data_IF_239202822580
#
_entry.id   IF_239202822580
#
_cell.length_a   1.000
_cell.length_b   1.000
_cell.length_c   1.000
_cell.angle_alpha   90.00
_cell.angle_beta   90.00
_cell.angle_gamma   90.00
#
_symmetry.space_group_name_H-M   'P 1'
#
loop_
_entity.id
_entity.type
_entity.pdbx_description
1 polymer ?
#
# COMPACT_ATOMS: atom_id res chain seq x y z
N UNK A 1 14.03 10.29 -10.17
CA UNK A 1 13.42 10.61 -9.11
C UNK A 1 12.21 11.43 -9.54
N UNK A 2 11.34 10.84 -10.03
CA UNK A 2 9.92 11.36 -10.85
C UNK A 2 8.29 11.27 -9.61
N UNK A 3 8.34 12.34 -8.97
CA UNK A 3 7.36 12.34 -7.71
C UNK A 3 6.04 12.34 -8.63
N UNK A 4 5.67 11.10 -9.24
CA UNK A 4 3.70 10.91 -9.93
C UNK A 4 3.35 10.88 -8.92
N UNK A 5 2.00 10.90 -8.72
CA UNK A 5 1.15 10.42 -7.80
C UNK A 5 0.44 9.06 -8.84
N UNK A 6 -0.55 8.28 -7.75
CA UNK A 6 -0.58 7.12 -8.33
C UNK A 6 -1.53 6.99 -9.79
N UNK A 7 -1.79 6.66 -10.64
CA UNK A 7 -1.34 6.08 -11.78
C UNK A 7 -1.40 7.85 -12.88
N UNK A 8 -0.80 8.05 -12.64
CA UNK A 8 -0.11 9.12 -13.29
C UNK A 8 1.82 8.91 -13.03
N UNK A 9 2.51 7.78 -12.76
CA UNK A 9 3.57 7.69 -12.78
C UNK A 9 4.03 6.99 -14.35
N UNK A 10 3.95 7.98 -15.00
CA UNK A 10 4.35 7.50 -16.54
C UNK A 10 6.22 7.15 -16.76
N UNK A 11 6.37 8.58 -16.11
CA UNK A 11 7.83 8.03 -16.35
C UNK A 11 8.88 7.20 -15.27
N UNK A 12 8.22 7.41 -14.23
CA UNK A 12 8.73 6.45 -13.02
C UNK A 12 8.15 4.95 -13.76
N UNK A 13 7.14 4.59 -14.11
CA UNK A 13 6.86 3.35 -15.00
C UNK A 13 7.84 3.08 -16.17
N UNK A 14 8.21 4.03 -16.96
CA UNK A 14 8.58 3.77 -18.21
C UNK A 14 10.29 3.67 -17.98
N UNK A 15 11.21 4.19 -17.16
CA UNK A 15 12.45 4.22 -16.57
C UNK A 15 12.36 2.84 -15.83
N UNK A 16 12.02 2.23 -15.10
CA UNK A 16 12.00 0.72 -14.39
C UNK A 16 11.63 -0.12 -15.77
N UNK A 17 10.65 0.10 -16.24
CA UNK A 17 10.58 -1.07 -17.56
C UNK A 17 11.47 -1.15 -18.73
N UNK A 18 12.17 0.40 -19.27
CA UNK A 18 13.78 0.50 -20.02
C UNK A 18 14.91 -0.31 -19.85
N UNK A 19 14.91 0.15 -17.79
CA UNK A 19 15.87 -0.60 -17.19
C UNK A 19 15.75 -2.09 -17.61
N UNK A 20 14.94 -2.81 -17.02
CA UNK A 20 14.55 -4.34 -16.86
C UNK A 20 14.79 -5.07 -18.36
N UNK A 21 13.68 -4.14 -19.70
CA UNK A 21 14.06 -4.51 -20.38
C UNK A 21 15.99 -4.43 -21.39
N UNK A 22 16.62 -3.44 -21.24
CA UNK A 22 17.89 -3.26 -20.94
C UNK A 22 18.76 -4.38 -20.44
N UNK A 23 18.23 -5.13 -19.36
CA UNK A 23 18.84 -5.79 -18.45
C UNK A 23 18.50 -7.36 -18.87
N UNK A 24 17.30 -7.54 -19.92
CA UNK A 24 17.27 -8.80 -20.88
C UNK A 24 15.93 -9.37 -20.02
N UNK A 25 14.98 -8.60 -19.55
CA UNK A 25 13.89 -9.11 -19.35
C UNK A 25 12.58 -8.79 -20.07
N UNK A 26 11.82 -9.75 -20.70
CA UNK A 26 10.81 -9.87 -21.34
C UNK A 26 9.89 -8.71 -20.74
N UNK A 27 9.29 -7.37 -21.38
CA UNK A 27 8.09 -6.40 -20.45
C UNK A 27 6.51 -6.86 -20.99
N UNK A 28 5.90 -6.70 -20.28
CA UNK A 28 4.09 -6.89 -20.40
C UNK A 28 3.83 -5.36 -19.94
N UNK A 29 3.25 -4.69 -20.94
CA UNK A 29 2.78 -2.93 -20.34
C UNK A 29 1.38 -3.29 -20.35
N UNK A 30 1.10 -2.01 -19.46
CA UNK A 30 -0.49 -1.70 -19.38
C UNK A 30 -1.77 -2.81 -19.10
N UNK A 31 -0.86 -3.75 -18.09
CA UNK A 31 -1.60 -4.79 -17.25
C UNK A 31 -2.84 -4.42 -16.76
N UNK A 32 -3.71 -5.32 -16.21
CA UNK A 32 -5.25 -5.00 -15.35
C UNK A 32 -5.66 -3.58 -16.09
N UNK A 33 -5.71 -3.04 -16.77
CA UNK A 33 -6.24 -2.06 -17.16
C UNK A 33 -5.52 -0.64 -17.28
N UNK A 34 -4.30 -0.61 -16.63
CA UNK A 34 -3.57 0.42 -15.43
C UNK A 34 -2.58 0.52 -16.68
N UNK A 35 -2.41 1.55 -17.29
CA UNK A 35 -1.21 2.14 -18.27
C UNK A 35 -0.41 2.43 -17.77
N UNK A 36 0.35 2.55 -16.77
CA UNK A 36 1.50 2.47 -15.88
C UNK A 36 1.67 1.02 -15.29
N UNK A 37 1.46 0.40 -14.62
CA UNK A 37 1.49 -1.32 -14.64
C UNK A 37 2.02 -1.99 -15.85
N UNK A 38 3.03 -3.41 -15.14
CA UNK A 38 3.56 -3.64 -15.81
C UNK A 38 4.02 -5.44 -15.38
N UNK A 39 4.79 -6.32 -16.27
CA UNK A 39 5.06 -7.57 -15.33
C UNK A 39 6.66 -7.51 -16.36
N UNK A 40 7.54 -7.52 -16.07
CA UNK A 40 8.75 -7.66 -16.65
C UNK A 40 9.13 -9.92 -15.96
N UNK A 41 9.49 -10.55 -17.07
CA UNK A 41 9.41 -11.90 -16.75
C UNK A 41 11.04 -12.07 -17.70
N UNK A 42 12.03 -12.82 -16.87
CA UNK A 42 12.99 -13.36 -17.35
C UNK A 42 12.47 -14.91 -16.84
N UNK A 43 13.32 -15.57 -17.80
CA UNK A 43 13.68 -17.25 -17.70
C UNK A 43 12.53 -18.14 -18.08
N UNK A 44 12.01 -19.50 -17.66
CA UNK A 44 11.15 -20.34 -17.75
C UNK A 44 10.80 -21.45 -17.05
N UNK A 45 9.59 -21.79 -16.97
CA UNK A 45 9.30 -22.70 -16.29
C UNK A 45 9.27 -22.41 -14.70
N UNK A 46 9.27 -23.48 -13.81
CA UNK A 46 9.27 -23.56 -12.40
C UNK A 46 10.46 -23.80 -11.69
N UNK A 47 10.49 -23.52 -10.59
CA UNK A 47 9.49 -22.00 -9.59
C UNK A 47 9.36 -21.10 -10.25
N UNK A 48 8.41 -20.42 -10.27
CA UNK A 48 7.96 -18.80 -10.77
C UNK A 48 8.44 -17.86 -9.39
N UNK A 49 8.85 -17.02 -9.29
CA UNK A 49 9.87 -16.35 -7.99
C UNK A 49 8.61 -14.80 -8.36
N UNK A 50 7.95 -14.17 -7.69
CA UNK A 50 7.67 -12.57 -8.13
C UNK A 50 8.49 -11.92 -7.05
N UNK A 51 8.44 -10.85 -7.92
CA UNK A 51 9.15 -9.46 -6.62
C UNK A 51 8.05 -8.34 -7.27
N UNK A 52 7.67 -7.64 -5.89
CA UNK A 52 6.93 -6.53 -6.46
C UNK A 52 7.47 -5.28 -6.35
N UNK A 53 7.16 -4.09 -7.08
CA UNK A 53 7.71 -2.71 -7.33
C UNK A 53 6.24 -1.92 -7.12
N UNK A 54 6.63 -0.81 -6.24
CA UNK A 54 5.87 0.63 -6.45
C UNK A 54 6.73 1.65 -6.37
N UNK A 55 5.82 2.79 -6.74
CA UNK A 55 6.37 4.03 -7.26
C UNK A 55 6.02 5.15 -7.67
N UNK A 56 4.51 5.34 -7.01
CA UNK A 56 3.57 5.91 -6.79
C UNK A 56 4.69 7.00 -5.51
N UNK A 57 4.23 8.43 -5.72
CA UNK A 57 4.01 9.52 -5.07
C UNK A 57 3.25 10.29 -4.09
N UNK A 58 2.78 10.69 -3.16
CA UNK A 58 1.82 11.51 -2.39
C UNK A 58 1.59 12.81 -2.76
N UNK A 59 0.85 13.32 -2.79
CA UNK A 59 0.25 14.57 -3.26
C UNK A 59 0.74 15.61 -2.09
N UNK A 60 1.16 17.24 -1.90
CA UNK A 60 1.81 17.70 -1.19
C UNK A 60 2.67 17.47 -0.33
N UNK A 61 3.22 16.90 -0.46
CA UNK A 61 4.62 16.52 -0.26
C UNK A 61 5.94 16.70 -0.67
N UNK A 62 5.96 17.81 -1.88
CA UNK A 62 7.30 18.28 -2.26
C UNK A 62 8.34 18.24 -0.86
N UNK A 63 9.82 17.96 -1.24
CA UNK A 63 10.73 18.26 -0.32
C UNK A 63 12.24 18.03 -1.25
N UNK A 64 12.98 19.19 -0.62
CA UNK A 64 14.74 18.61 -1.08
C UNK A 64 15.09 17.84 -0.42
N UNK A 65 16.53 17.00 -0.66
CA UNK A 65 17.17 16.38 0.70
C UNK A 65 18.10 16.67 1.34
N UNK A 66 17.65 17.97 1.93
CA UNK A 66 17.97 18.86 3.13
C UNK A 66 17.25 18.65 4.89
N UNK A 67 18.12 18.91 5.21
CA UNK A 67 17.59 18.57 6.64
C UNK A 67 16.45 19.51 7.18
N UNK A 68 16.29 20.11 6.76
CA UNK A 68 14.95 21.23 6.84
C UNK A 68 13.66 21.49 6.01
N UNK A 69 12.59 21.63 6.49
CA UNK A 69 11.86 22.00 5.25
C UNK A 69 11.78 22.79 4.53
N UNK A 70 11.97 21.97 3.35
CA UNK A 70 12.44 22.83 2.11
C UNK A 70 11.28 22.58 0.70
N UNK A 71 10.11 23.11 0.32
CA UNK A 71 9.52 22.35 -0.70
C UNK A 71 10.76 22.85 -2.43
N UNK A 72 10.57 22.06 -3.01
CA UNK A 72 10.75 22.12 -4.22
C UNK A 72 9.94 22.53 -5.34
N UNK A 73 9.03 23.22 -4.85
CA UNK A 73 7.88 23.37 -5.75
C UNK A 73 6.51 22.54 -6.65
N UNK A 74 7.36 21.22 -6.24
CA UNK A 74 6.57 20.41 -6.96
C UNK A 74 5.08 20.37 -6.26
N UNK A 75 4.16 19.39 -6.98
CA UNK A 75 2.78 19.30 -6.04
C UNK A 75 3.25 17.65 -5.30
N UNK A 76 4.13 17.02 -5.32
CA UNK A 76 4.09 15.96 -4.80
C UNK A 76 5.53 15.21 -4.32
N UNK A 77 5.72 14.49 -3.19
CA UNK A 77 6.93 13.79 -3.06
C UNK A 77 6.65 12.82 -3.22
N UNK A 78 8.05 11.88 -2.95
CA UNK A 78 7.99 10.48 -2.01
C UNK A 78 8.23 9.94 -0.49
N UNK A 79 7.14 10.50 -0.04
CA UNK A 79 7.19 10.48 1.43
C UNK A 79 7.04 9.04 1.78
N UNK A 80 6.18 8.35 1.05
CA UNK A 80 6.50 6.59 1.30
C UNK A 80 7.60 5.86 1.02
N UNK A 81 8.30 6.81 0.56
CA UNK A 81 9.63 5.84 -0.18
C UNK A 81 9.68 5.03 -1.64
N UNK A 82 8.99 4.97 -2.34
CA UNK A 82 8.58 4.22 -3.23
C UNK A 82 9.20 4.40 -4.60
N UNK A 83 10.05 5.36 -4.79
CA UNK A 83 10.91 5.43 -5.75
C UNK A 83 12.53 4.86 -5.35
N UNK A 84 12.27 4.32 -4.03
CA UNK A 84 13.62 3.43 -3.75
C UNK A 84 12.90 2.04 -3.57
N UNK A 85 11.78 1.82 -3.43
CA UNK A 85 10.87 0.78 -3.41
C UNK A 85 11.29 0.17 -4.76
N UNK A 86 10.81 0.68 -5.82
CA UNK A 86 11.18 0.28 -7.35
C UNK A 86 12.02 0.13 -7.75
N UNK A 87 13.33 0.69 -7.59
CA UNK A 87 14.37 0.84 -7.98
C UNK A 87 15.22 -0.65 -7.30
N UNK A 88 14.56 -0.31 -5.92
CA UNK A 88 15.74 -2.33 -4.85
C UNK A 88 15.00 -3.14 -5.18
N UNK A 89 13.52 -3.42 -5.81
CA UNK A 89 13.18 -4.27 -6.26
C UNK A 89 13.46 -4.48 -7.66
N UNK A 90 13.66 -3.59 -8.65
CA UNK A 90 14.34 -3.66 -9.83
C UNK A 90 15.86 -4.70 -10.16
N UNK A 91 16.82 -3.84 -8.62
CA UNK A 91 18.21 -3.84 -9.14
C UNK A 91 18.22 -5.73 -7.88
N UNK A 92 16.94 -6.18 -7.21
CA UNK A 92 16.95 -7.43 -6.92
C UNK A 92 16.73 -8.42 -8.05
N UNK A 93 16.04 -8.21 -8.86
CA UNK A 93 15.60 -9.15 -9.87
C UNK A 93 16.48 -9.04 -10.70
N UNK A 94 16.85 -8.01 -10.91
CA UNK A 94 18.41 -7.91 -12.36
C UNK A 94 19.52 -9.07 -11.54
N UNK A 95 19.35 -8.67 -10.19
CA UNK A 95 20.64 -9.68 -9.63
C UNK A 95 20.45 -10.79 -9.45
N UNK A 96 19.58 -11.73 -9.26
CA UNK A 96 18.61 -13.07 -9.43
C UNK A 96 18.69 -13.32 -10.77
N UNK A 97 18.43 -12.94 -12.07
CA UNK A 97 18.33 -13.06 -13.47
C UNK A 97 20.07 -13.26 -13.96
N UNK A 98 20.58 -11.87 -13.38
CA UNK A 98 22.15 -12.87 -13.52
C UNK A 98 22.79 -13.99 -12.66
N UNK A 99 22.59 -13.71 -11.75
CA UNK A 99 22.50 -15.80 -11.18
C UNK A 99 22.00 -16.64 -11.80
N UNK A 100 20.90 -16.60 -12.11
CA UNK A 100 20.70 -18.10 -13.24
C UNK A 100 20.94 -18.19 -14.32
N UNK A 101 21.37 -17.10 -15.07
CA UNK A 101 22.20 -16.85 -16.27
C UNK A 101 23.63 -17.63 -15.62
N UNK A 102 24.39 -17.15 -15.17
CA UNK A 102 25.84 -17.56 -14.28
C UNK A 102 25.73 -19.16 -14.07
N UNK A 103 24.68 -19.36 -12.99
CA UNK A 103 24.84 -21.04 -12.70
C UNK A 103 23.69 -21.62 -13.61
N UNK A 104 23.36 -21.26 -14.83
CA UNK A 104 21.94 -22.17 -15.89
C UNK A 104 20.90 -23.27 -15.00
N UNK A 105 20.83 -22.09 -14.00
CA UNK A 105 19.60 -22.39 -13.09
C UNK A 105 17.85 -22.20 -13.59
N UNK A 106 17.39 -23.16 -13.51
CA UNK A 106 16.12 -23.55 -14.05
C UNK A 106 15.03 -22.77 -12.64
N UNK A 107 14.02 -21.89 -14.09
CA UNK A 107 13.15 -21.01 -13.24
C UNK A 107 12.58 -19.88 -14.11
N UNK A 108 11.90 -19.34 -13.52
CA UNK A 108 11.25 -17.99 -13.26
C UNK A 108 11.18 -16.92 -12.58
N UNK A 109 11.97 -15.55 -12.82
CA UNK A 109 11.82 -14.13 -12.04
C UNK A 109 10.94 -13.49 -12.60
N UNK A 110 9.90 -12.94 -11.82
CA UNK A 110 8.91 -12.11 -12.40
C UNK A 110 9.34 -10.48 -11.67
N UNK A 111 8.93 -9.48 -12.24
CA UNK A 111 8.75 -8.40 -11.91
C UNK A 111 7.64 -7.74 -11.70
N UNK A 112 6.85 -7.46 -10.74
CA UNK A 112 5.48 -6.43 -10.82
C UNK A 112 5.12 -5.38 -10.48
N UNK A 113 5.43 -4.46 -11.95
CA UNK A 113 5.26 -2.75 -11.40
C UNK A 113 3.83 -2.78 -10.98
N UNK A 114 4.14 -2.16 -9.88
CA UNK A 114 2.52 -2.47 -9.20
C UNK A 114 2.46 -0.37 -8.71
N UNK A 115 1.32 -0.14 -9.47
CA UNK A 115 0.98 1.47 -9.22
C UNK A 115 -0.02 1.50 -8.50
N UNK A 116 0.09 3.42 -8.12
CA UNK A 116 -1.16 3.84 -7.20
C UNK A 116 -1.77 2.80 -5.85
N UNK A 117 -0.61 2.43 -4.72
CA UNK A 117 -0.29 1.67 -3.73
C UNK A 117 -1.40 2.62 -2.74
N UNK A 118 -1.03 3.92 -2.71
CA UNK A 118 -1.32 5.13 -1.95
C UNK A 118 -3.01 5.49 -2.25
N UNK A 119 -3.84 4.74 -1.84
CA UNK A 119 -5.19 4.64 -2.51
C UNK A 119 -5.71 4.58 -3.90
N UNK A 120 -5.04 4.19 -4.56
CA UNK A 120 -5.83 3.48 -6.16
C UNK A 120 -5.90 2.32 -5.86
N UNK A 121 -5.30 1.38 -4.97
CA UNK A 121 -5.21 -0.30 -5.03
C UNK A 121 -5.31 -0.39 -6.02
N UNK A 122 -3.97 -0.59 -6.77
CA UNK A 122 -3.99 -1.43 -8.01
C UNK A 122 -3.42 -2.78 -8.16
N UNK A 123 -2.86 -3.45 -6.90
CA UNK A 123 -2.16 -4.71 -7.33
C UNK A 123 -4.01 -5.19 -6.98
N UNK A 124 -4.57 -4.69 -6.26
CA UNK A 124 -5.86 -5.57 -6.62
C UNK A 124 -6.68 -5.69 -7.34
N UNK A 125 -6.54 -4.44 -8.22
CA UNK A 125 -7.01 -5.24 -10.13
C UNK A 125 -5.79 -5.95 -10.91
N UNK A 126 -4.73 -6.00 -10.14
CA UNK A 126 -3.37 -6.93 -10.54
C UNK A 126 -4.02 -8.30 -10.20
N UNK A 127 -4.37 -8.59 -9.38
CA UNK A 127 -4.90 -10.15 -8.47
C UNK A 127 -6.48 -10.34 -9.54
N UNK A 128 -7.24 -9.68 -9.45
CA UNK A 128 -8.42 -9.16 -10.02
C UNK A 128 -8.11 -9.91 -11.64
N UNK A 129 -7.33 -9.50 -12.20
CA UNK A 129 -7.25 -10.23 -13.51
C UNK A 129 -6.06 -11.09 -13.55
N UNK A 130 -5.71 -11.58 -12.43
CA UNK A 130 -4.78 -13.05 -12.38
C UNK A 130 -3.40 -12.90 -12.45
N UNK A 131 -2.93 -11.70 -12.74
CA UNK A 131 -1.99 -11.91 -13.04
C UNK A 131 -0.44 -12.15 -12.05
N UNK A 132 -0.69 -12.88 -10.87
CA UNK A 132 -0.23 -13.22 -10.13
C UNK A 132 0.16 -14.84 -9.53
N UNK A 133 -1.38 -15.24 -10.42
CA UNK A 133 -1.80 -16.80 -10.09
C UNK A 133 -0.62 -17.81 -10.56
N UNK A 134 0.38 -17.38 -11.56
CA UNK A 134 1.19 -18.98 -11.75
C UNK A 134 2.83 -18.59 -11.10
N UNK A 135 3.49 -17.50 -9.96
CA UNK A 135 3.60 -16.88 -9.15
C UNK A 135 3.65 -18.69 -8.06
N UNK A 136 4.54 -18.71 -7.41
CA UNK A 136 4.93 -19.51 -6.48
C UNK A 136 4.68 -19.12 -5.38
N UNK A 137 5.67 -17.88 -5.30
CA UNK A 137 6.66 -16.94 -4.04
C UNK A 137 6.10 -15.77 -4.50
N UNK A 138 5.68 -14.28 -3.66
CA UNK A 138 5.95 -12.70 -3.84
C UNK A 138 6.73 -12.67 -2.51
N UNK A 139 8.17 -12.12 -3.03
CA UNK A 139 8.73 -11.18 -2.55
C UNK A 139 8.54 -9.24 -2.68
N UNK A 140 8.72 -9.19 -1.66
CA UNK A 140 8.71 -7.19 -1.35
C UNK A 140 9.44 -6.35 -0.37
N UNK A 141 9.19 -5.56 -0.42
CA UNK A 141 9.99 -4.92 0.78
C UNK A 141 9.63 -3.25 0.66
N UNK A 142 9.71 -2.45 2.11
CA UNK A 142 9.20 -1.24 1.83
C UNK A 142 10.26 -0.23 2.93
N UNK A 143 10.21 1.17 2.24
CA UNK A 143 11.12 2.33 2.92
C UNK A 143 10.72 1.78 4.53
N UNK A 144 11.40 1.91 5.36
CA UNK A 144 11.50 2.10 6.65
C UNK A 144 12.84 2.72 7.62
N UNK A 145 12.38 2.92 8.76
CA UNK A 145 13.39 3.67 9.69
C UNK A 145 14.29 2.60 10.16
N UNK A 146 13.55 1.29 10.67
CA UNK A 146 14.30 0.16 10.65
C UNK A 146 14.57 -0.85 10.07
N UNK A 147 15.58 -1.70 10.10
CA UNK A 147 16.08 -3.32 9.22
C UNK A 147 14.93 -4.30 9.55
N UNK A 148 14.28 -5.05 9.57
CA UNK A 148 13.31 -6.05 10.36
C UNK A 148 12.67 -6.27 8.94
N UNK A 149 12.39 -8.00 9.06
CA UNK A 149 11.25 -8.90 8.29
C UNK A 149 9.87 -8.83 9.06
N UNK A 150 9.08 -8.68 7.83
CA UNK A 150 7.22 -8.08 7.79
C UNK A 150 6.69 -9.51 8.32
N UNK A 151 6.59 -9.95 9.93
CA UNK A 151 6.02 -10.98 10.28
C UNK A 151 4.64 -10.81 10.59
N UNK A 152 3.90 -10.01 10.96
CA UNK A 152 2.58 -8.98 10.90
C UNK A 152 1.69 -9.32 9.97
N UNK A 153 0.51 -9.20 10.44
CA UNK A 153 -0.48 -8.54 9.49
C UNK A 153 -0.69 -6.76 8.92
N UNK A 154 -1.40 -6.37 8.42
CA UNK A 154 -1.99 -4.99 8.02
C UNK A 154 -3.33 -5.08 8.23
N UNK A 155 -3.65 -3.68 8.26
CA UNK A 155 -5.36 -3.49 8.70
C UNK A 155 -5.86 -4.13 7.05
N UNK A 156 -6.76 -4.28 6.93
CA UNK A 156 -8.06 -4.43 5.50
C UNK A 156 -8.18 -3.53 5.83
N UNK A 157 -9.19 -2.38 5.18
CA UNK A 157 -9.71 -1.86 4.57
C UNK A 157 -10.70 -1.45 3.69
N UNK A 158 -12.19 -0.91 3.84
CA UNK A 158 -12.89 -0.47 2.73
C UNK A 158 -13.39 1.06 2.62
N UNK A 159 -13.43 1.54 1.43
CA UNK A 159 -13.63 3.35 1.56
C UNK A 159 -14.84 2.99 0.78
N UNK A 160 -15.44 4.23 0.58
CA UNK A 160 -16.39 5.07 -0.39
C UNK A 160 -16.70 6.23 0.33
N UNK A 161 -17.55 6.79 -0.71
CA UNK A 161 -18.71 8.17 -0.71
C UNK A 161 -19.89 7.66 -1.20
N UNK A 162 -20.75 8.32 0.36
CA UNK A 162 -21.79 8.32 -0.23
C UNK A 162 -22.82 9.58 -0.09
N UNK A 163 -23.47 9.43 -1.64
CA UNK A 163 -23.66 10.75 -1.93
C UNK A 163 -25.55 10.89 -2.09
N UNK A 164 -25.89 11.91 -1.09
CA UNK A 164 -27.58 12.44 -0.84
C UNK A 164 -27.62 13.32 -1.93
N UNK A 165 -29.05 13.05 -2.28
CA UNK A 165 -29.41 14.02 -3.22
C UNK A 165 -31.11 14.22 -2.72
N UNK A 166 -31.12 15.06 -2.49
CA UNK A 166 -32.43 15.94 -1.93
C UNK A 166 -33.39 17.16 -2.83
N UNK A 167 -34.05 17.72 -2.19
CA UNK A 167 -34.85 18.87 -3.09
C UNK A 167 -34.65 20.21 -2.59
N UNK A 168 -33.72 20.86 -2.86
CA UNK A 168 -33.86 22.82 -2.45
C UNK A 168 -35.17 23.25 -2.41
N UNK A 169 -35.02 24.36 -1.03
CA UNK A 169 -36.17 25.02 -0.98
C UNK A 169 -35.79 25.90 -0.06
N UNK A 170 -36.33 27.47 0.21
CA UNK A 170 -35.96 27.98 0.77
C UNK A 170 -36.34 28.03 2.03
N UNK A 171 -35.49 27.96 3.35
CA UNK A 171 -35.22 27.44 4.21
C UNK A 171 -36.17 28.25 5.45
N UNK A 172 -36.49 29.52 5.04
CA UNK A 172 -37.37 30.05 5.82
C UNK A 172 -38.60 30.38 5.34
N UNK A 173 -39.04 30.49 3.87
CA UNK A 173 -40.02 31.44 3.16
C UNK A 173 -41.10 29.75 2.84
N UNK A 174 -40.36 27.82 2.80
CA UNK A 174 -41.20 27.30 2.49
C UNK A 174 -40.12 25.61 2.53
N UNK A 175 -39.91 25.54 4.02
CA UNK A 175 -38.75 24.86 4.35
C UNK A 175 -40.16 22.79 3.98
N UNK A 176 -41.19 23.35 3.82
CA UNK A 176 -41.63 22.16 3.84
C UNK A 176 -41.87 21.26 2.67
N UNK A 177 -41.35 22.00 1.86
CA UNK A 177 -41.05 21.54 0.04
C UNK A 177 -39.52 21.08 0.18
N UNK A 178 -38.80 21.49 0.76
CA UNK A 178 -37.21 20.62 0.53
C UNK A 178 -37.17 19.62 1.36
N UNK A 179 -36.16 18.81 0.95
CA UNK A 179 -35.98 17.39 1.08
C UNK A 179 -34.20 17.47 1.90
N UNK A 180 -33.58 17.44 2.80
CA UNK A 180 -32.85 18.11 3.39
C UNK A 180 -31.69 16.34 3.25
N UNK A 181 -30.59 17.11 2.16
CA UNK A 181 -29.34 15.69 1.31
C UNK A 181 -28.44 16.02 2.78
N UNK A 182 -28.15 16.99 3.60
CA UNK A 182 -27.26 16.98 5.23
C UNK A 182 -28.14 16.39 5.47
N UNK A 183 -29.47 16.28 5.80
CA UNK A 183 -29.80 16.01 7.01
C UNK A 183 -29.74 14.45 7.22
N UNK A 184 -29.78 13.82 5.76
CA UNK A 184 -29.57 12.22 5.37
C UNK A 184 -27.99 12.14 5.90
N UNK A 185 -27.44 12.96 5.65
CA UNK A 185 -25.86 12.75 5.95
C UNK A 185 -25.65 12.59 7.05
N UNK A 186 -25.84 13.49 7.99
CA UNK A 186 -26.10 13.39 9.81
C UNK A 186 -26.41 12.67 10.38
N UNK A 187 -28.15 12.13 9.59
CA UNK A 187 -28.99 10.92 10.04
C UNK A 187 -27.89 9.51 10.18
N UNK A 188 -27.29 9.56 8.63
CA UNK A 188 -26.63 8.11 8.37
C UNK A 188 -25.24 8.32 9.47
N UNK A 189 -24.73 9.63 9.65
CA UNK A 189 -23.57 9.39 10.94
C UNK A 189 -24.19 9.20 12.24
N UNK A 190 -24.82 9.71 12.68
CA UNK A 190 -25.59 9.44 13.99
C UNK A 190 -25.33 7.66 14.15
N UNK A 191 -26.21 7.15 13.02
CA UNK A 191 -26.46 5.89 13.12
C UNK A 191 -24.94 5.32 12.93
N UNK A 192 -24.09 5.33 12.59
CA UNK A 192 -22.72 4.87 12.46
C UNK A 192 -21.88 5.12 13.80
N UNK A 193 -22.53 6.20 13.98
CA UNK A 193 -21.70 6.86 15.56
C UNK A 193 -21.79 5.56 16.60
N UNK A 194 -23.85 5.19 16.33
CA UNK A 194 -24.27 3.97 17.19
C UNK A 194 -23.83 3.00 17.19
N UNK A 195 -23.17 2.77 15.88
CA UNK A 195 -22.74 1.25 15.86
C UNK A 195 -20.99 1.08 16.00
N UNK A 196 -20.47 2.32 16.86
CA UNK A 196 -19.35 1.91 17.38
C UNK A 196 -19.25 1.45 18.53
N UNK A 197 -20.14 0.67 19.49
CA UNK A 197 -20.56 0.70 20.57
C UNK A 197 -20.45 -0.92 20.39
N UNK A 198 -20.91 -1.43 19.12
CA UNK A 198 -21.05 -2.89 18.76
C UNK A 198 -20.27 -3.64 17.76
N UNK A 199 -19.02 -3.46 17.87
CA UNK A 199 -17.82 -3.66 16.55
C UNK A 199 -16.60 -4.15 17.71
N UNK A 200 -15.80 -4.99 16.77
CA UNK A 200 -14.46 -5.01 17.86
C UNK A 200 -13.97 -3.74 18.19
N UNK A 201 -12.99 -4.07 19.18
CA UNK A 201 -12.23 -2.63 19.96
C UNK A 201 -10.97 -2.27 19.09
N UNK A 202 -10.76 -2.88 17.91
CA UNK A 202 -9.78 -3.59 17.25
C UNK A 202 -10.25 -2.58 15.72
N UNK A 203 -11.84 -2.16 15.45
CA UNK A 203 -12.05 -1.69 14.17
C UNK A 203 -12.49 -0.16 14.41
N UNK A 204 -11.84 0.82 13.39
CA UNK A 204 -12.23 1.91 13.20
C UNK A 204 -13.47 2.23 11.82
N UNK A 205 -13.92 3.13 12.02
CA UNK A 205 -15.07 4.05 11.18
C UNK A 205 -14.46 5.44 10.98
N UNK A 206 -14.37 5.80 10.18
CA UNK A 206 -13.68 7.53 10.16
C UNK A 206 -14.56 7.85 8.81
N UNK A 207 -14.96 9.09 9.09
CA UNK A 207 -15.45 9.81 8.00
C UNK A 207 -15.36 11.45 7.93
N UNK A 208 -15.30 11.99 6.63
CA UNK A 208 -15.23 13.65 6.36
C UNK A 208 -16.18 14.03 5.83
N UNK A 209 -17.70 14.59 6.30
CA UNK A 209 -18.47 15.46 4.86
C UNK A 209 -17.45 16.41 4.09
N UNK A 210 -17.75 15.87 2.84
CA UNK A 210 -17.04 16.77 2.10
C UNK A 210 -17.87 17.75 0.91
N UNK A 211 -18.86 17.32 1.25
CA UNK A 211 -20.18 18.85 0.84
C UNK A 211 -21.25 18.71 1.99
N UNK A 212 -21.93 19.86 2.37
CA UNK A 212 -22.66 19.84 3.50
C UNK A 212 -23.96 20.81 2.94
N UNK A 213 -23.77 21.38 1.53
CA UNK A 213 -24.75 22.36 1.39
C UNK A 213 -23.46 23.53 0.55
N UNK A 214 -24.22 24.88 0.48
CA UNK A 214 -23.88 25.82 0.20
C UNK A 214 -24.10 27.52 1.05
N UNK A 215 -25.51 27.31 1.83
CA UNK A 215 -25.67 28.78 2.46
C UNK A 215 -26.81 28.01 3.42
N UNK A 216 -27.10 28.28 4.44
CA UNK A 216 -28.19 28.08 5.38
C UNK A 216 -29.52 28.61 5.15
N UNK A 217 -29.94 29.54 4.10
CA UNK A 217 -30.88 29.84 3.85
C UNK A 217 -31.62 29.17 2.51
N UNK A 218 -30.59 28.09 2.32
CA UNK A 218 -31.02 26.97 1.08
C UNK A 218 -31.07 25.53 1.72
N UNK A 219 -31.86 25.08 1.71
CA UNK A 219 -32.30 23.68 2.46
C UNK A 219 -31.31 22.96 0.90
N UNK A 220 -30.16 22.09 1.51
CA UNK A 220 -29.30 21.52 0.34
C UNK A 220 -30.28 20.22 -0.43
N UNK A 221 -29.52 20.08 -1.68
CA UNK A 221 -30.33 19.29 -2.67
C UNK A 221 -29.41 18.03 -2.48
N UNK A 222 -28.21 18.61 -2.72
CA UNK A 222 -26.64 17.76 -2.57
C UNK A 222 -26.11 17.36 -1.01
N UNK A 223 -25.69 16.35 -1.03
CA UNK A 223 -24.16 16.26 0.13
C UNK A 223 -23.95 14.80 0.07
N UNK A 224 -22.84 15.01 0.50
CA UNK A 224 -21.67 13.91 0.32
C UNK A 224 -20.71 13.40 1.71
N UNK A 225 -20.60 12.73 2.01
CA UNK A 225 -19.78 11.57 3.26
C UNK A 225 -18.59 10.84 2.89
N UNK A 226 -17.53 10.97 3.05
CA UNK A 226 -16.67 9.92 2.91
C UNK A 226 -15.95 9.04 4.03
N UNK A 227 -16.61 7.66 3.71
CA UNK A 227 -15.81 6.92 4.73
C UNK A 227 -14.68 5.67 4.93
N UNK A 228 -14.17 5.70 5.87
CA UNK A 228 -13.42 4.72 5.84
C UNK A 228 -13.56 3.97 6.92
N UNK A 229 -13.50 2.26 6.48
CA UNK A 229 -13.84 1.16 7.60
C UNK A 229 -12.54 0.16 7.31
N UNK A 230 -11.83 0.46 9.07
CA UNK A 230 -10.48 -1.05 8.92
C UNK A 230 -11.38 -1.64 10.08
N UNK A 231 -9.95 -2.87 9.92
CA UNK A 231 -10.18 -3.65 11.24
C UNK A 231 -9.03 -4.61 10.08
N UNK A 232 -8.70 -5.42 11.57
CA UNK A 232 -7.41 -6.79 11.03
C UNK A 232 -7.97 -7.37 10.60
N UNK A 233 -9.14 -7.62 10.12
CA UNK A 233 -10.04 -9.10 8.85
C UNK A 233 -10.95 -8.09 8.38
N UNK A 234 -10.88 -8.95 7.41
CA UNK A 234 -11.70 -8.17 6.48
C UNK A 234 -13.25 -8.63 5.95
N UNK A 235 -13.16 -9.62 6.96
CA UNK A 235 -14.98 -10.35 7.17
C UNK A 235 -15.63 -9.35 8.11
N UNK A 236 -14.62 -8.13 9.21
CA UNK A 236 -15.52 -8.05 10.37
C UNK A 236 -15.13 -6.10 9.19
N UNK A 237 -14.65 -5.84 8.46
CA UNK A 237 -14.57 -4.40 7.41
C UNK A 237 -15.63 -4.97 6.48
N UNK A 238 -16.26 -6.19 5.79
CA UNK A 238 -17.60 -6.29 5.41
C UNK A 238 -18.60 -6.39 6.10
N UNK A 239 -18.86 -6.38 7.18
CA UNK A 239 -20.11 -6.77 8.16
C UNK A 239 -20.21 -5.71 8.48
N UNK A 240 -19.17 -4.51 8.76
CA UNK A 240 -19.51 -3.03 8.82
C UNK A 240 -20.10 -2.16 8.10
N UNK A 241 -19.44 -2.60 6.43
CA UNK A 241 -19.97 -1.85 5.35
C UNK A 241 -20.86 -2.12 5.21
N UNK A 242 -21.25 -3.08 5.34
CA UNK A 242 -22.85 -3.88 4.72
C UNK A 242 -23.88 -3.05 5.81
N UNK A 243 -23.10 -2.88 7.24
CA UNK A 243 -24.39 -1.74 8.16
C UNK A 243 -24.29 -0.63 7.36
N UNK A 244 -23.11 0.09 7.78
CA UNK A 244 -23.27 1.15 6.93
C UNK A 244 -23.86 1.73 6.03
N UNK A 245 -23.85 0.65 4.70
CA UNK A 245 -24.90 0.56 3.66
C UNK A 245 -26.13 0.68 4.12
N UNK A 246 -26.65 -0.36 4.95
CA UNK A 246 -28.49 -0.17 5.61
C UNK A 246 -28.15 1.08 6.18
N UNK A 247 -27.68 2.06 6.80
CA UNK A 247 -27.82 2.80 7.97
C UNK A 247 -27.99 4.43 6.96
N UNK A 248 -27.14 4.07 5.31
CA UNK A 248 -27.17 5.03 4.57
C UNK A 248 -28.89 4.96 3.87
N UNK A 249 -29.26 3.72 2.84
CA UNK A 249 -30.22 3.45 3.01
C UNK A 249 -31.52 4.09 3.94
N UNK A 250 -31.69 3.48 5.03
CA UNK A 250 -32.18 3.90 6.67
C UNK A 250 -32.27 6.01 6.37
N UNK A 251 -31.48 6.04 6.05
CA UNK A 251 -31.61 7.44 6.30
C UNK A 251 -32.08 8.29 5.18
N UNK A 252 -31.30 7.65 3.68
CA UNK A 252 -32.68 8.22 2.68
C UNK A 252 -34.02 8.22 2.58
N UNK A 253 -33.77 6.62 3.57
CA UNK A 253 -35.63 6.58 3.57
C UNK A 253 -36.53 7.50 4.85
N UNK A 254 -35.61 7.67 5.73
CA UNK A 254 -36.37 8.40 6.73
C UNK A 254 -36.23 10.26 6.68
N UNK A 255 -35.57 10.53 5.53
CA UNK A 255 -35.51 12.31 5.34
C UNK A 255 -36.26 12.39 3.81
N UNK A 256 -36.57 11.38 3.19
CA UNK A 256 -37.16 11.76 1.67
C UNK A 256 -36.63 11.95 0.56
N UNK A 257 -35.09 11.43 1.01
CA UNK A 257 -33.79 11.67 0.05
C UNK A 257 -33.66 10.44 -0.41
N UNK A 258 -32.47 10.40 -1.83
CA UNK A 258 -32.10 9.28 -2.18
C UNK A 258 -30.03 9.29 -2.15
N UNK A 259 -29.69 7.90 -1.70
CA UNK A 259 -28.45 7.82 -2.30
C UNK A 259 -27.76 7.53 -3.18
N UNK A 260 -26.85 7.45 -3.48
CA UNK A 260 -25.66 6.80 -4.34
C UNK A 260 -24.32 6.31 -3.28
N UNK A 261 -23.73 5.10 -3.75
CA UNK A 261 -22.67 4.78 -3.25
C UNK A 261 -21.44 4.20 -4.12
N UNK A 262 -20.22 5.28 -3.92
CA UNK A 262 -19.07 4.97 -4.86
C UNK A 262 -18.20 4.70 -3.94
N UNK A 263 -18.02 3.14 -4.30
CA UNK A 263 -16.45 2.51 -3.67
C UNK A 263 -15.32 2.93 -4.16
N UNK A 264 -14.75 3.05 -3.58
CA UNK A 264 -13.58 3.83 -3.56
C UNK A 264 -12.32 2.95 -3.63
N UNK A 265 -12.08 2.59 -2.41
CA UNK A 265 -11.01 1.33 -2.56
C UNK A 265 -11.18 0.39 -1.41
N UNK A 266 -10.72 -0.88 -1.54
CA UNK A 266 -11.11 -1.55 -0.43
C UNK A 266 -9.91 -3.03 -0.99
N UNK A 267 -9.12 -3.40 0.73
CA UNK A 267 -7.89 -4.08 0.24
C UNK A 267 -8.26 -5.30 1.23
N UNK A 268 -7.65 -6.44 1.22
CA UNK A 268 -7.17 -7.42 2.54
C UNK A 268 -6.37 -6.87 3.27
N UNK A 269 -6.60 -7.64 4.44
CA UNK A 269 -5.01 -7.78 5.39
C UNK A 269 -3.70 -8.29 4.99
N UNK A 270 -2.72 -7.94 5.46
CA UNK A 270 -1.73 -9.34 4.81
C UNK A 270 -2.37 -10.84 5.54
N UNK A 271 -1.85 -12.09 4.92
CA UNK A 271 -1.83 -13.18 5.29
C UNK A 271 -0.33 -13.86 5.24
N UNK A 272 0.24 -13.40 6.81
CA UNK A 272 1.46 -13.99 7.17
C UNK A 272 1.72 -15.17 6.86
N UNK A 273 3.57 -15.35 6.47
CA UNK A 273 4.25 -16.95 6.28
C UNK A 273 5.05 -16.76 6.84
N UNK A 274 4.90 -17.41 8.33
CA UNK A 274 6.52 -17.75 9.31
C UNK A 274 7.16 -18.81 8.19
N UNK A 275 7.00 -19.40 7.29
CA UNK A 275 7.97 -20.02 6.85
C UNK A 275 9.13 -19.48 5.94
N UNK A 276 8.59 -18.39 5.43
CA UNK A 276 9.14 -17.31 4.41
C UNK A 276 9.81 -16.38 5.34
N UNK A 277 9.09 -15.67 6.60
CA UNK A 277 9.82 -14.80 7.33
C UNK A 277 11.12 -15.37 7.32
N UNK A 278 10.97 -16.54 8.16
CA UNK A 278 12.70 -17.02 8.73
C UNK A 278 13.34 -17.04 7.46
N UNK A 279 13.06 -17.42 6.11
CA UNK A 279 13.92 -17.42 5.55
C UNK A 279 14.51 -16.08 5.13
N UNK A 280 13.63 -15.20 4.76
CA UNK A 280 14.19 -13.85 4.64
C UNK A 280 14.97 -13.23 6.02
N UNK A 281 14.28 -13.47 7.40
CA UNK A 281 15.27 -12.88 8.16
C UNK A 281 16.69 -13.26 8.38
N UNK A 282 17.05 -14.88 7.64
CA UNK A 282 18.18 -15.51 7.90
C UNK A 282 18.94 -14.48 6.56
N UNK A 283 18.35 -14.32 5.52
CA UNK A 283 18.99 -13.25 4.27
C UNK A 283 19.50 -12.32 5.33
N UNK A 284 18.43 -11.44 5.35
CA UNK A 284 18.58 -10.01 6.42
C UNK A 284 19.45 -10.04 7.48
N UNK A 285 19.69 -10.88 8.56
CA UNK A 285 21.01 -11.53 9.57
C UNK A 285 22.18 -11.03 8.63
N UNK A 286 22.18 -11.96 7.18
CA UNK A 286 23.83 -11.90 5.99
C UNK A 286 24.06 -10.76 6.06
N UNK A 287 22.85 -10.32 5.21
CA UNK A 287 23.43 -8.91 4.54
C UNK A 287 23.38 -8.17 5.32
N UNK A 288 22.82 -7.49 6.65
CA UNK A 288 22.84 -6.86 8.02
C UNK A 288 22.74 -5.36 7.62
N UNK A 289 22.46 -4.71 8.22
CA UNK A 289 22.32 -3.19 8.09
C UNK A 289 23.59 -2.15 7.46
N UNK A 290 23.57 -0.73 8.00
CA UNK A 290 24.56 -0.22 7.70
C UNK A 290 24.80 0.57 8.60
N UNK A 291 26.20 1.42 8.49
CA UNK A 291 26.92 2.46 9.60
C UNK A 291 26.75 3.79 8.65
N UNK A 292 25.89 4.56 9.29
CA UNK A 292 26.25 6.06 8.79
C UNK A 292 27.83 6.72 9.02
N UNK A 293 27.87 7.53 7.86
CA UNK A 293 28.97 8.26 7.52
C UNK A 293 29.02 9.50 8.95
N UNK A 294 30.49 10.48 8.83
CA UNK A 294 30.50 11.33 9.13
C UNK A 294 28.67 12.53 8.80
N UNK A 295 28.86 12.75 7.23
CA UNK A 295 28.42 13.57 6.76
C UNK A 295 26.62 13.01 7.12
N UNK A 296 26.06 11.94 6.55
CA UNK A 296 25.12 11.15 7.08
C UNK A 296 24.84 11.45 8.53
N UNK A 297 24.94 11.27 9.38
CA UNK A 297 25.03 11.05 10.86
C UNK A 297 25.12 12.60 11.30
N UNK A 298 25.48 13.63 10.45
CA UNK A 298 25.28 15.24 10.62
C UNK A 298 23.52 15.54 10.51
N UNK A 299 23.70 15.06 8.98
CA UNK A 299 21.99 14.95 8.48
C UNK A 299 20.87 14.48 9.31
N UNK A 300 21.25 12.77 9.60
CA UNK A 300 19.96 12.21 11.10
C UNK A 300 20.49 12.92 11.79
N UNK A 301 21.14 13.51 12.83
CA UNK A 301 20.99 14.87 13.81
C UNK A 301 20.42 15.79 14.10
N UNK A 302 20.29 16.61 12.83
CA UNK A 302 19.42 17.69 12.57
C UNK A 302 18.30 17.34 12.13
N UNK A 303 17.42 16.10 11.01
CA UNK A 303 16.44 15.47 11.55
C UNK A 303 15.70 15.17 12.69
N UNK A 304 16.63 14.78 13.43
CA UNK A 304 16.07 14.16 14.92
C UNK A 304 15.16 15.52 15.55
N UNK A 305 15.82 16.45 15.23
CA UNK A 305 15.72 17.93 16.22
C UNK A 305 14.50 18.49 15.50
N UNK A 306 13.98 18.19 14.48
CA UNK A 306 13.29 18.20 13.90
C UNK A 306 11.74 18.15 14.59
N UNK A 307 10.33 18.64 14.64
CA UNK A 307 9.14 18.38 15.47
C UNK A 307 8.46 17.02 14.90
N UNK A 308 7.95 16.31 15.52
CA UNK A 308 6.94 14.69 15.72
C UNK A 308 8.19 13.85 15.14
N UNK A 309 9.47 14.26 15.27
CA UNK A 309 10.63 12.69 15.22
C UNK A 309 10.41 12.20 17.01
N UNK A 310 10.94 10.33 16.86
CA UNK A 310 11.55 9.84 17.92
C UNK A 310 12.38 10.44 17.74
N UNK A 311 12.85 10.22 19.37
CA UNK A 311 14.38 10.00 19.77
C UNK A 311 14.99 8.67 19.61
N UNK A 312 15.83 8.28 19.12
CA UNK A 312 15.62 6.62 18.41
C UNK A 312 17.52 7.01 18.55
N UNK A 313 18.35 5.78 18.97
CA UNK A 313 19.89 5.62 18.29
C UNK A 313 20.01 5.60 16.91
N UNK A 314 20.28 6.55 16.44
CA UNK A 314 21.35 6.50 15.02
C UNK A 314 22.19 5.38 14.60
N UNK A 315 22.84 4.67 15.52
CA UNK A 315 23.40 3.12 15.55
C UNK A 315 22.31 2.34 15.25
N UNK A 316 21.32 2.63 15.19
CA UNK A 316 20.32 1.55 14.53
C UNK A 316 20.27 0.96 13.34
N UNK A 317 20.70 1.96 12.79
CA UNK A 317 20.77 1.51 10.99
C UNK A 317 21.32 0.67 10.82
N UNK A 318 22.29 0.10 11.82
CA UNK A 318 23.67 -1.45 11.36
C UNK A 318 23.36 -2.45 12.10
N UNK A 319 21.96 -2.33 12.67
CA UNK A 319 21.15 -3.40 13.17
C UNK A 319 19.78 -4.27 12.52
N UNK A 320 19.64 -5.14 12.32
CA UNK A 320 18.59 -6.07 12.22
C UNK A 320 17.75 -6.10 13.27
N UNK A 321 16.22 -5.67 13.48
CA UNK A 321 15.80 -5.93 14.47
C UNK A 321 14.79 -6.67 14.62
N UNK A 322 13.97 -8.33 15.26
CA UNK A 322 12.88 -8.88 15.26
C UNK A 322 12.10 -7.85 14.77
N UNK A 323 11.39 -9.33 13.49
CA UNK A 323 9.79 -8.00 12.96
C UNK A 323 8.59 -8.44 14.56
N UNK A 324 7.87 -7.41 14.68
CA UNK A 324 6.70 -7.02 15.18
C UNK A 324 5.74 -7.75 14.80
N UNK A 325 4.96 -8.86 15.44
CA UNK A 325 4.23 -10.06 15.16
C UNK A 325 2.47 -9.15 15.53
N UNK A 326 2.37 -7.49 15.08
CA UNK A 326 1.19 -7.09 15.53
C UNK A 326 0.07 -7.65 14.61
N UNK A 327 -0.67 -8.27 15.31
CA UNK A 327 -2.39 -8.74 14.52
C UNK A 327 -2.66 -7.37 13.95
N UNK A 328 -2.95 -6.70 14.55
CA UNK A 328 -3.66 -5.08 14.57
C UNK A 328 -2.83 -3.85 13.40
N UNK A 329 -1.97 -4.37 12.65
CA UNK A 329 -1.12 -3.59 11.98
C UNK A 329 -0.79 -2.33 11.64
N UNK A 330 0.15 -1.69 11.82
CA UNK A 330 -0.02 -0.24 11.82
C UNK A 330 -0.63 0.81 10.46
N UNK A 331 -1.01 -0.30 9.84
CA UNK A 331 -1.56 0.69 7.85
C UNK A 331 -2.25 -0.33 7.48
N UNK A 332 -2.42 -0.30 6.21
CA UNK A 332 -3.34 -0.47 4.97
C UNK A 332 -2.19 -0.86 4.01
N UNK A 333 -2.17 -1.84 3.24
CA UNK A 333 -1.42 -2.04 1.46
C UNK A 333 -2.13 -2.72 1.02
N UNK A 334 -2.05 -2.95 -0.56
CA UNK A 334 -3.00 -3.74 -1.17
C UNK A 334 -2.21 -4.79 -1.43
N UNK A 335 -0.73 -5.30 -0.92
CA UNK A 335 0.08 -6.41 -0.58
C UNK A 335 -1.06 -7.28 0.02
N UNK A 336 -1.71 -7.05 0.99
CA UNK A 336 -2.89 -8.22 1.30
C UNK A 336 -3.35 -8.66 0.50
N UNK A 337 -4.41 -8.28 -0.70
CA UNK A 337 -5.15 -9.27 -2.02
C UNK A 337 -4.27 -9.71 -2.48
N UNK A 338 -2.41 -9.50 -2.56
CA UNK A 338 -1.39 -10.38 -3.46
C UNK A 338 -1.79 -11.83 -2.30
N UNK A 339 -1.46 -11.20 -1.04
CA UNK A 339 -0.89 -12.43 -0.18
C UNK A 339 -1.55 -13.55 0.28
N UNK A 340 -3.10 -13.51 -0.41
CA UNK A 340 -4.47 -14.30 -0.22
C UNK A 340 -3.97 -14.93 -1.59
N UNK A 341 -3.97 -14.49 -2.35
CA UNK A 341 -3.66 -15.72 -3.90
C UNK A 341 -2.61 -16.23 -4.28
N UNK A 342 -1.11 -15.74 -3.19
CA UNK A 342 0.52 -16.30 -3.02
C UNK A 342 0.79 -16.26 -2.06
N UNK A 343 1.94 -17.34 -1.47
CA UNK A 343 2.55 -17.12 -0.57
C UNK A 343 3.48 -15.82 -0.69
N UNK A 344 3.31 -14.73 0.32
CA UNK A 344 3.87 -13.14 -0.12
C UNK A 344 4.72 -13.07 1.53
N UNK A 345 6.10 -12.60 1.43
CA UNK A 345 6.67 -12.29 2.19
C UNK A 345 7.59 -11.01 1.96
N UNK A 346 7.66 -9.80 2.99
CA UNK A 346 8.32 -8.75 2.82
C UNK A 346 9.02 -8.16 3.96
N UNK A 347 9.73 -7.38 3.98
CA UNK A 347 10.95 -6.41 5.12
C UNK A 347 10.95 -5.04 5.14
N UNK A 348 11.10 -4.25 5.57
CA UNK A 348 11.47 -2.92 6.01
C UNK A 348 12.80 -2.68 6.09
N UNK A 349 13.34 -1.93 5.41
CA UNK A 349 14.50 -1.28 5.96
C UNK A 349 14.55 0.36 5.97
N UNK A 350 15.79 0.61 6.40
CA UNK A 350 16.24 2.09 7.20
C UNK A 350 16.41 2.60 5.95
N UNK A 351 15.83 3.16 5.53
CA UNK A 351 15.98 4.37 4.03
C UNK A 351 15.58 5.73 4.81
N UNK A 352 14.72 5.71 5.61
CA UNK A 352 15.08 7.01 6.58
C UNK A 352 15.96 7.17 8.06
N UNK A 353 16.15 8.13 8.38
CA UNK A 353 16.71 8.74 9.49
C UNK A 353 15.71 7.58 10.66
N UNK A 354 16.30 6.87 11.80
CA UNK A 354 15.17 6.65 13.07
C UNK A 354 14.40 7.11 13.39
N UNK A 355 13.76 7.02 13.65
CA UNK A 355 12.39 7.71 14.32
C UNK A 355 11.36 8.25 13.57
N UNK A 356 11.90 8.47 12.37
CA UNK A 356 10.71 8.74 11.28
C UNK A 356 9.66 8.44 10.51
N UNK A 357 8.79 9.03 10.59
CA UNK A 357 7.29 8.37 10.42
C UNK A 357 6.84 8.35 8.58
N UNK A 358 6.59 7.43 8.47
CA UNK A 358 6.15 7.85 6.83
C UNK A 358 4.82 8.48 6.64
N UNK A 359 5.01 9.04 5.46
CA UNK A 359 3.90 10.27 5.17
C UNK A 359 4.72 11.79 5.50
N UNK A 360 5.82 11.73 5.55
CA UNK A 360 6.36 13.10 6.58
C UNK A 360 7.37 13.66 5.46
N UNK A 361 7.51 15.02 5.50
CA UNK A 361 8.77 15.54 4.55
C UNK A 361 10.30 15.20 5.07
N UNK A 362 10.35 14.39 6.29
CA UNK A 362 11.78 13.78 6.66
C UNK A 362 11.83 12.63 6.34
N UNK A 363 10.83 11.94 5.88
CA UNK A 363 11.22 10.74 4.97
C UNK A 363 11.44 10.84 3.77
N UNK A 364 10.87 12.23 2.60
CA UNK A 364 11.22 12.72 1.81
C UNK A 364 12.78 13.13 1.77
N UNK A 365 13.12 13.92 2.51
CA UNK A 365 14.47 14.44 2.91
C UNK A 365 15.36 13.21 2.97
N UNK A 366 14.96 12.00 3.58
CA UNK A 366 16.35 11.27 3.45
C UNK A 366 16.18 10.36 2.59
N UNK A 367 15.10 9.83 2.03
CA UNK A 367 15.10 9.25 0.85
C UNK A 367 15.85 9.19 -0.78
N UNK A 368 16.28 11.25 -0.20
CA UNK A 368 16.48 11.47 -1.29
C UNK A 368 18.14 11.49 -1.27
N UNK A 369 18.66 11.16 -0.41
CA UNK A 369 20.33 10.87 0.37
C UNK A 369 20.82 9.39 0.26
N UNK A 370 21.87 9.78 0.58
CA UNK A 370 22.52 7.91 0.62
C UNK A 370 22.53 7.27 1.76
N UNK A 371 21.58 7.57 3.02
CA UNK A 371 20.61 7.18 3.29
C UNK A 371 19.52 5.95 2.71
N UNK A 372 19.40 7.00 2.05
CA UNK A 372 18.26 6.01 1.45
C UNK A 372 18.63 5.47 0.54
N UNK A 373 19.44 5.48 -0.42
CA UNK A 373 20.33 4.46 -1.29
C UNK A 373 20.73 3.26 -0.73
N UNK A 374 21.25 3.52 0.50
CA UNK A 374 22.09 2.45 2.13
C UNK A 374 20.98 1.60 2.06
N UNK A 375 20.21 2.04 2.58
CA UNK A 375 18.70 0.79 2.67
C UNK A 375 17.99 -0.06 1.71
N UNK A 376 18.16 1.27 0.51
CA UNK A 376 17.37 0.35 -0.87
C UNK A 376 18.46 -0.51 -0.95
N UNK A 377 19.50 -0.81 -0.90
CA UNK A 377 20.79 -1.83 -1.09
C UNK A 377 20.84 -3.13 -0.07
N UNK A 378 20.20 -2.70 1.24
CA UNK A 378 20.06 -3.95 1.93
C UNK A 378 18.51 -4.63 1.37
N UNK A 379 17.97 -4.03 1.14
CA UNK A 379 16.45 -4.65 0.90
C UNK A 379 16.93 -5.16 -0.34
N UNK A 380 17.54 -4.91 -1.58
CA UNK A 380 17.72 -5.20 -2.69
C UNK A 380 18.54 -6.78 -2.74
N UNK A 381 19.44 -6.76 -2.04
CA UNK A 381 20.67 -7.88 -1.71
C UNK A 381 19.49 -8.79 -0.99
N UNK A 382 19.07 -8.65 0.21
CA UNK A 382 17.74 -9.54 0.78
C UNK A 382 17.00 -10.41 0.11
N UNK A 383 16.18 -9.30 -0.87
CA UNK A 383 15.61 -10.41 -1.60
C UNK A 383 15.88 -10.90 -2.59
N UNK A 384 16.95 -10.42 -3.55
CA UNK A 384 17.96 -11.36 -4.04
C UNK A 384 18.16 -12.84 -3.20
N UNK A 385 18.74 -12.70 -2.02
CA UNK A 385 19.73 -13.91 -1.31
C UNK A 385 18.15 -14.55 -1.24
N UNK A 386 17.18 -14.19 -0.76
CA UNK A 386 16.04 -15.19 -0.43
C UNK A 386 15.01 -15.11 -1.65
N UNK A 387 15.11 -15.17 -3.53
CA UNK A 387 14.98 -16.01 -4.34
C UNK A 387 15.72 -16.72 -4.53
N UNK A 388 17.20 -16.56 -4.57
CA UNK A 388 18.37 -17.25 -5.18
C UNK A 388 18.15 -18.62 -3.95
N UNK A 389 18.06 -18.90 -2.85
CA UNK A 389 17.16 -19.65 -1.59
C UNK A 389 16.01 -20.59 -2.30
N UNK A 390 15.35 -19.87 -2.30
CA UNK A 390 14.16 -20.31 -3.33
C UNK A 390 14.38 -21.34 -4.43
N UNK A 391 15.12 -20.40 -5.26
CA UNK A 391 15.46 -21.53 -6.39
C UNK A 391 16.15 -22.63 -6.38
N UNK A 392 17.24 -22.68 -4.97
CA UNK A 392 18.23 -23.58 -5.12
C UNK A 392 17.72 -24.69 -4.05
N UNK A 393 16.39 -24.51 -3.36
CA UNK A 393 15.81 -25.22 -2.45
C UNK A 393 14.14 -25.22 -2.87
N UNK A 394 13.65 -26.34 -3.65
CA UNK A 394 11.79 -25.90 -3.85
C UNK A 394 11.72 -26.79 -2.56
N UNK A 395 11.99 -26.75 -1.82
CA UNK A 395 11.16 -27.84 -0.50
C UNK A 395 10.50 -26.70 0.71
N UNK A 396 11.71 -25.47 0.38
CA UNK A 396 11.03 -24.00 0.84
C UNK A 396 9.88 -23.85 0.10
N UNK A 397 10.06 -23.48 -0.91
CA UNK A 397 8.08 -23.27 -1.64
C UNK A 397 7.41 -23.92 -1.12
N UNK A 398 7.34 -24.98 -0.86
CA UNK A 398 6.24 -26.41 -0.51
C UNK A 398 5.88 -26.28 0.88
N UNK A 399 7.02 -25.63 2.03
CA UNK A 399 6.46 -25.53 3.74
C UNK A 399 5.99 -24.17 3.30
N UNK A 400 6.53 -23.38 2.55
CA UNK A 400 5.37 -21.92 2.30
C UNK A 400 4.09 -22.34 1.73
N UNK A 401 3.63 -22.80 0.82
CA UNK A 401 2.68 -23.04 0.09
C UNK A 401 1.72 -24.45 1.18
N UNK A 402 2.27 -24.92 2.04
CA UNK A 402 1.76 -26.00 2.62
C UNK A 402 0.97 -25.07 4.05
N UNK A 403 2.30 -24.04 4.39
CA UNK A 403 1.87 -23.22 5.86
C UNK A 403 0.64 -22.43 5.38
N UNK A 404 0.66 -21.03 4.18
CA UNK A 404 -0.04 -20.70 3.16
C UNK A 404 -1.71 -20.88 3.29
N UNK A 405 -1.58 -22.68 2.38
CA UNK A 405 -2.85 -23.22 2.23
C UNK A 405 -3.53 -23.38 3.62
N UNK A 406 -2.87 -23.65 4.88
CA UNK A 406 -3.38 -24.06 5.85
C UNK A 406 -4.44 -22.75 6.71
N UNK A 407 -3.69 -21.53 6.60
CA UNK A 407 -4.14 -19.73 7.14
C UNK A 407 -5.44 -19.35 6.12
N UNK A 408 -4.75 -19.93 4.81
CA UNK A 408 -6.05 -19.49 4.31
C UNK A 408 -7.34 -19.80 4.13
N UNK A 409 -7.11 -21.47 4.26
CA UNK A 409 -8.01 -22.50 4.56
C UNK A 409 -8.78 -23.07 3.18
N UNK A 410 -9.37 -24.33 3.15
CA UNK A 410 -9.66 -24.62 1.89
C UNK A 410 -10.88 -24.28 0.93
N UNK A 411 -11.78 -23.68 1.55
CA UNK A 411 -12.98 -23.05 1.18
C UNK A 411 -12.43 -21.67 0.63
N UNK A 412 -11.52 -20.72 0.71
CA UNK A 412 -11.29 -19.54 0.38
C UNK A 412 -11.60 -19.08 -1.14
N UNK A 413 -12.70 -18.48 -1.31
CA UNK A 413 -12.33 -17.67 -2.93
C UNK A 413 -11.80 -16.13 -2.86
N UNK A 414 -10.75 -16.31 -3.08
CA UNK A 414 -10.82 -14.23 -3.51
C UNK A 414 -11.42 -13.53 -3.95
N UNK A 415 -12.39 -12.20 -3.57
CA UNK A 415 -13.05 -11.55 -4.01
C UNK A 415 -12.86 -10.06 -3.63
N UNK A 416 -12.26 -9.48 -4.72
CA UNK A 416 -11.63 -7.92 -4.20
C UNK A 416 -13.15 -7.25 -3.10
N UNK A 417 -12.14 -6.58 -2.63
CA UNK A 417 -13.69 -5.74 -1.57
C UNK A 417 -13.94 -4.19 -2.58
N UNK A 418 -12.97 -3.71 -3.78
CA UNK A 418 -13.74 -2.87 -4.50
C UNK A 418 -14.69 -3.54 -5.60
N UNK A 419 -15.10 -4.43 -5.33
CA UNK A 419 -16.27 -5.38 -6.76
C UNK A 419 -15.39 -5.31 -8.36
N UNK A 420 -16.40 -5.36 -9.32
CA UNK A 420 -16.37 -5.24 -10.36
C UNK A 420 -16.00 -4.02 -11.02
N UNK A 421 -15.39 -2.98 -10.13
CA UNK A 421 -15.41 -1.39 -11.29
C UNK A 421 -13.89 -1.60 -11.64
N UNK A 422 -14.06 -0.54 -12.66
CA UNK A 422 -12.58 -0.45 -13.34
C UNK A 422 -11.65 0.28 -12.31
N UNK A 423 -10.05 0.44 -13.04
CA UNK A 423 -9.51 1.56 -12.27
C UNK A 423 -9.53 3.18 -12.17
N UNK A 424 -9.86 3.73 -11.21
CA UNK A 424 -10.01 5.15 -11.49
C UNK A 424 -9.17 5.71 -11.59
N UNK A 425 -8.33 6.02 -13.14
CA UNK A 425 -7.03 6.48 -13.04
C UNK A 425 -7.32 8.20 -13.13
N UNK A 426 -8.38 8.60 -12.47
CA UNK A 426 -8.23 9.91 -12.50
C UNK A 426 -8.65 10.50 -10.87
N UNK A 427 -8.50 9.38 -10.02
CA UNK A 427 -8.97 9.12 -8.54
C UNK A 427 -7.88 10.79 -7.81
N UNK A 428 -6.51 11.07 -8.58
CA UNK A 428 -5.76 11.86 -8.13
C UNK A 428 -5.89 13.55 -9.29
N UNK A 429 -6.75 13.64 -9.83
CA UNK A 429 -7.26 14.67 -10.70
C UNK A 429 -7.85 15.51 -10.11
#
# INVERSE_FOLDING_TARGET
NYAEVGYKEKQSSALLQETLKQAGFTIESGVAGIPTAFVATYGQGKPVIGIMAEYDALPGLSQDSIPTKRTLGGASGHACGHHLFGTGSSAAAIAVKEWLKETGGKGTIKLYGCPAEEGGSGKVYMVREGLFNDADVMLHWHPSDANSVSTGSSLANKTGKFRFYGLSSHAAASPERGRSALDAVEAMDFMANMMREHVPSSTRIHYVITNGGKAPNIVPDYAEVYYYVRSPQRDIVMDVWNRLEKAAEGAALGTGTRYELEVIGGVYEILPNEKLASLMNANLQTVGGYTLNPTELAFAKQIQQTPGMLQTDLASTASVVPGRPDPSGGGSTDVGDVSWVVPTIGLGTATWVPGTTAHSWQAVAAGGTSIGKKGMMVAAKTIAGTAMDLFKNPALIDAAKAEWNKRKGAEFKYKALLGDRKPALNYRD
#
